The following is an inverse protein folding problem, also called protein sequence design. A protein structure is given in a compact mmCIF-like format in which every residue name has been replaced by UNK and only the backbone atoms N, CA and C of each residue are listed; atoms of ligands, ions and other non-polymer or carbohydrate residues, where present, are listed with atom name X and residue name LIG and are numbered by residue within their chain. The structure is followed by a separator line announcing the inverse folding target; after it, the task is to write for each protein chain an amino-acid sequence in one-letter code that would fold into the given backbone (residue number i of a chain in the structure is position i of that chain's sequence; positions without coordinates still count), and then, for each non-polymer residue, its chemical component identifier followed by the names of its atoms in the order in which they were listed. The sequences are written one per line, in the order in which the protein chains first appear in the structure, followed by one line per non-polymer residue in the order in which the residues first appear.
data_IF_321949528503
#
_entry.id   IF_321949528503
#
_cell.length_a   1.000
_cell.length_b   1.000
_cell.length_c   1.000
_cell.angle_alpha   90.00
_cell.angle_beta   90.00
_cell.angle_gamma   90.00
#
_symmetry.space_group_name_H-M   'P 1'
#
loop_
_entity.id
_entity.type
_entity.pdbx_description
1 polymer ?
#
# COMPACT_ATOMS: atom_id res chain seq x y z
N UNK A 1 -9.61 -2.96 -29.06
CA UNK A 1 -8.78 -4.00 -27.97
C UNK A 1 -8.74 -3.74 -26.58
N UNK A 2 -9.68 -4.98 -25.78
CA UNK A 2 -9.57 -4.94 -24.34
C UNK A 2 -8.14 -5.05 -24.11
N UNK A 3 -7.33 -4.37 -23.27
CA UNK A 3 -5.97 -5.15 -23.29
C UNK A 3 -6.48 -6.00 -21.82
N UNK A 4 -5.55 -7.08 -22.02
CA UNK A 4 -5.35 -8.28 -20.68
C UNK A 4 -4.33 -7.29 -19.58
N UNK A 5 -4.86 -7.55 -18.43
CA UNK A 5 -3.58 -7.11 -17.60
C UNK A 5 -3.08 -8.52 -16.84
N UNK A 6 -1.55 -8.47 -17.04
CA UNK A 6 -0.76 -9.27 -16.32
C UNK A 6 -0.14 -8.80 -15.39
N UNK A 7 -0.51 -9.50 -13.79
CA UNK A 7 0.17 -8.83 -13.05
C UNK A 7 1.52 -9.97 -12.47
N UNK A 8 2.63 -8.83 -13.24
CA UNK A 8 3.92 -9.31 -13.05
C UNK A 8 5.04 -9.21 -11.46
N UNK A 9 4.13 -8.18 -11.43
CA UNK A 9 5.25 -7.45 -10.46
C UNK A 9 4.86 -7.80 -8.85
N UNK A 10 3.75 -8.49 -8.60
CA UNK A 10 3.47 -9.32 -7.53
C UNK A 10 4.87 -9.26 -5.91
N UNK A 11 5.87 -9.78 -6.44
CA UNK A 11 6.85 -10.19 -5.36
C UNK A 11 7.28 -8.28 -5.04
N UNK A 12 7.92 -7.94 -6.10
CA UNK A 12 7.85 -6.62 -5.66
C UNK A 12 7.12 -5.50 -4.62
N UNK A 13 6.00 -5.96 -5.10
CA UNK A 13 5.08 -5.28 -4.18
C UNK A 13 4.70 -6.10 -2.73
N UNK A 14 4.47 -7.43 -2.84
CA UNK A 14 5.22 -8.09 -1.56
C UNK A 14 6.36 -7.55 -0.59
N UNK A 15 7.18 -7.51 -1.01
CA UNK A 15 8.53 -7.09 -0.26
C UNK A 15 8.07 -5.44 -0.19
N UNK A 16 7.94 -4.79 -0.75
CA UNK A 16 7.60 -3.27 -0.23
C UNK A 16 6.63 -3.30 0.85
N UNK A 17 5.82 -3.90 0.69
CA UNK A 17 4.32 -3.80 1.77
C UNK A 17 5.07 -4.21 3.22
N UNK A 18 5.63 -5.36 3.27
CA UNK A 18 6.28 -5.91 4.17
C UNK A 18 7.36 -4.85 4.76
N UNK A 19 8.59 -4.49 4.23
CA UNK A 19 9.19 -3.46 4.53
C UNK A 19 8.38 -2.05 4.93
N UNK A 20 7.16 -1.46 4.31
CA UNK A 20 6.78 -0.60 4.74
C UNK A 20 6.02 -0.53 6.45
N UNK A 21 5.19 -1.81 6.34
CA UNK A 21 4.60 -2.29 7.88
C UNK A 21 5.86 -2.52 8.95
N UNK A 22 6.84 -2.88 8.78
CA UNK A 22 7.71 -2.97 9.52
C UNK A 22 8.30 -1.45 9.87
N UNK A 23 8.53 -0.73 9.00
CA UNK A 23 8.99 0.48 9.06
C UNK A 23 7.78 1.54 10.13
N UNK A 24 6.59 1.39 9.53
CA UNK A 24 5.49 1.70 10.20
C UNK A 24 5.10 1.45 12.17
N UNK A 25 5.52 0.41 11.96
CA UNK A 25 5.77 -0.26 12.84
C UNK A 25 6.95 -0.04 14.48
N UNK A 26 7.80 0.57 13.49
CA UNK A 26 8.98 1.29 14.46
C UNK A 26 8.59 2.33 14.83
N UNK A 27 7.98 3.01 13.73
CA UNK A 27 7.65 4.79 13.45
C UNK A 27 6.80 4.60 14.98
N UNK A 28 5.99 3.75 14.87
CA UNK A 28 5.06 4.19 16.32
C UNK A 28 5.52 4.12 17.70
N UNK A 29 6.72 2.60 17.91
CA UNK A 29 6.85 2.45 18.82
C UNK A 29 7.79 3.85 19.17
N UNK A 30 8.17 4.13 18.44
CA UNK A 30 9.04 5.39 19.08
C UNK A 30 8.24 6.73 18.75
N UNK A 31 7.37 6.51 18.58
CA UNK A 31 6.09 7.46 17.95
C UNK A 31 6.49 8.92 18.93
N UNK A 32 5.91 8.60 20.49
CA UNK A 32 6.18 9.29 21.68
C UNK A 32 5.05 10.44 21.50
N UNK A 33 5.12 11.93 21.59
CA UNK A 33 4.03 12.87 21.22
C UNK A 33 3.14 13.16 20.04
N UNK A 34 4.26 12.52 18.87
CA UNK A 34 3.52 12.24 17.55
C UNK A 34 2.54 11.06 17.10
N UNK A 35 2.40 10.19 18.23
CA UNK A 35 2.04 8.89 18.20
C UNK A 35 2.50 7.90 16.84
N UNK A 36 3.04 8.24 16.11
CA UNK A 36 4.21 7.82 15.08
C UNK A 36 4.74 9.07 14.64
N UNK A 37 6.29 8.40 14.89
CA UNK A 37 7.18 9.57 14.48
C UNK A 37 7.44 10.21 13.08
N UNK A 38 7.35 10.83 12.66
CA UNK A 38 7.39 11.17 11.39
C UNK A 38 8.39 11.04 10.81
N UNK A 39 9.74 11.18 11.47
CA UNK A 39 11.10 11.39 10.96
C UNK A 39 11.50 9.64 10.53
N UNK A 40 11.57 8.72 11.47
CA UNK A 40 11.51 7.19 11.43
C UNK A 40 10.87 6.80 10.28
N UNK A 41 9.58 7.33 10.28
CA UNK A 41 8.53 6.84 8.84
C UNK A 41 9.35 7.52 7.27
N UNK A 42 9.51 8.62 7.54
CA UNK A 42 10.00 9.06 6.59
C UNK A 42 11.72 8.55 5.85
N UNK A 43 12.27 8.60 6.63
CA UNK A 43 13.50 8.07 6.70
C UNK A 43 13.57 6.35 5.70
N UNK A 44 12.27 5.94 6.97
CA UNK A 44 12.58 4.28 6.27
C UNK A 44 11.86 4.26 4.85
N UNK A 45 10.92 5.18 5.12
CA UNK A 45 9.70 5.39 3.60
C UNK A 45 10.65 5.23 2.38
N UNK A 46 11.70 6.57 2.62
CA UNK A 46 12.63 6.54 1.42
C UNK A 46 13.38 5.50 1.09
N UNK A 47 14.19 5.10 2.05
CA UNK A 47 14.92 3.83 2.20
C UNK A 47 13.95 2.77 1.35
N UNK A 48 13.32 2.42 1.70
CA UNK A 48 12.42 0.97 1.52
C UNK A 48 11.79 1.83 -0.14
N UNK A 49 11.54 2.80 -0.33
CA UNK A 49 11.55 2.72 -1.54
C UNK A 49 12.36 3.30 -3.11
N UNK A 50 13.72 4.03 -2.45
CA UNK A 50 14.89 3.66 -3.31
C UNK A 50 15.37 2.13 -3.50
N UNK A 51 15.19 1.81 -2.53
CA UNK A 51 15.91 -0.19 -1.84
C UNK A 51 14.93 -0.88 -3.40
N UNK A 52 13.73 -0.92 -2.77
CA UNK A 52 12.70 -1.16 -3.78
C UNK A 52 11.77 -1.48 -5.12
N UNK A 53 11.39 -0.33 -5.20
CA UNK A 53 10.96 0.53 -6.17
C UNK A 53 11.66 1.16 -6.97
N UNK A 54 12.92 2.23 -6.99
CA UNK A 54 13.79 2.45 -7.87
C UNK A 54 14.79 1.33 -8.09
N UNK A 55 15.30 0.72 -7.42
CA UNK A 55 16.49 -0.08 -7.54
C UNK A 55 16.03 -1.13 -8.53
N UNK A 56 16.45 -1.00 -10.00
CA UNK A 56 16.35 -1.52 -11.48
C UNK A 56 17.28 -2.87 -11.45
N UNK A 57 17.83 -3.37 -10.95
CA UNK A 57 18.68 -4.66 -10.16
C UNK A 57 17.60 -5.73 -9.52
N UNK A 58 16.90 -4.95 -8.65
CA UNK A 58 16.19 -5.79 -7.68
C UNK A 58 14.66 -6.04 -8.59
N UNK A 59 13.70 -4.73 -9.27
CA UNK A 59 13.14 -5.05 -9.93
C UNK A 59 13.06 -6.14 -11.02
N UNK A 60 13.96 -6.15 -11.59
CA UNK A 60 14.29 -7.21 -12.75
C UNK A 60 14.29 -8.80 -12.06
N UNK A 61 14.83 -8.72 -10.96
CA UNK A 61 15.13 -10.26 -10.53
C UNK A 61 13.71 -10.33 -9.85
N UNK A 62 12.93 -9.34 -9.36
CA UNK A 62 11.65 -9.91 -8.70
C UNK A 62 10.44 -9.66 -9.39
N UNK A 63 10.68 -9.38 -11.19
CA UNK A 63 9.57 -9.26 -12.12
C UNK A 63 9.45 -10.39 -12.51
N UNK A 64 8.40 -11.09 -12.80
CA UNK A 64 8.07 -12.27 -13.64
C UNK A 64 8.05 -12.60 -14.76
N UNK A 65 7.84 -11.22 -15.33
CA UNK A 65 7.06 -10.58 -17.06
C UNK A 65 6.67 -9.13 -17.31
N UNK A 66 6.72 -8.74 -18.19
CA UNK A 66 6.43 -7.27 -18.59
C UNK A 66 5.12 -6.53 -17.80
N UNK A 67 5.56 -5.32 -17.85
CA UNK A 67 4.30 -4.25 -17.38
C UNK A 67 3.75 -3.51 -18.65
N UNK A 68 2.56 -3.83 -18.64
CA UNK A 68 1.95 -2.77 -20.12
C UNK A 68 1.67 -1.39 -19.88
N UNK A 69 1.35 -0.81 -20.92
CA UNK A 69 1.42 1.00 -21.39
C UNK A 69 -0.38 1.37 -20.33
N UNK A 70 -0.87 0.53 -20.02
CA UNK A 70 -2.16 0.85 -18.98
C UNK A 70 -1.66 0.72 -17.56
N UNK A 71 -1.10 0.01 -17.70
CA UNK A 71 -0.50 -0.32 -15.92
C UNK A 71 0.46 0.66 -15.50
N UNK A 72 1.33 0.77 -16.52
CA UNK A 72 2.45 2.18 -16.32
C UNK A 72 1.69 3.34 -16.16
N UNK A 73 0.78 3.67 -17.14
CA UNK A 73 -0.15 4.97 -16.82
C UNK A 73 -1.17 4.84 -14.97
N UNK A 74 -1.31 3.62 -14.81
CA UNK A 74 -2.28 3.58 -13.83
C UNK A 74 -0.95 3.79 -12.00
N UNK A 75 -0.04 3.07 -12.59
CA UNK A 75 1.20 3.43 -11.47
C UNK A 75 1.34 5.23 -11.09
N UNK A 76 1.47 5.75 -12.15
CA UNK A 76 1.72 7.42 -11.98
C UNK A 76 0.30 7.93 -11.57
N UNK A 77 -1.10 7.47 -12.26
CA UNK A 77 -1.92 8.22 -11.31
C UNK A 77 -2.62 7.96 -10.01
N UNK A 78 -1.75 6.36 -9.63
CA UNK A 78 -2.30 5.90 -8.61
C UNK A 78 -1.23 6.60 -7.52
N UNK A 79 0.21 7.06 -7.88
CA UNK A 79 1.04 7.47 -7.01
C UNK A 79 0.78 9.24 -6.93
N UNK A 80 0.13 10.07 -7.89
CA UNK A 80 -0.04 11.16 -8.00
C UNK A 80 -1.63 10.93 -6.99
N UNK A 81 -2.36 10.23 -6.92
CA UNK A 81 -4.03 9.84 -6.21
C UNK A 81 -3.84 9.89 -4.50
N UNK A 82 -1.96 9.42 -4.52
CA UNK A 82 -1.68 9.05 -3.06
C UNK A 82 -1.30 10.61 -2.36
N UNK A 83 -0.98 11.05 -2.64
CA UNK A 83 -0.23 12.64 -2.75
C UNK A 83 -1.75 13.59 -2.04
N UNK A 84 -2.53 13.06 -2.97
CA UNK A 84 -3.51 14.36 -3.22
C UNK A 84 -4.98 13.64 -2.17
N UNK A 85 -4.89 12.16 -1.74
CA UNK A 85 -5.58 11.63 -0.88
C UNK A 85 -4.94 12.11 0.41
N UNK A 86 -3.73 11.99 0.65
CA UNK A 86 -3.25 12.40 1.74
C UNK A 86 -3.58 13.83 2.74
N UNK A 87 -3.37 14.82 1.52
CA UNK A 87 -3.47 16.30 1.21
C UNK A 87 -5.22 16.35 1.83
N UNK A 88 -6.39 15.75 1.18
CA UNK A 88 -7.53 15.90 1.47
C UNK A 88 -7.70 15.51 2.57
N UNK A 89 -7.14 13.98 3.32
CA UNK A 89 -7.47 13.95 4.17
C UNK A 89 -7.13 13.91 5.64
N UNK A 90 -5.78 13.86 5.20
CA UNK A 90 -4.96 14.19 6.71
C UNK A 90 -4.53 15.74 6.91
N UNK A 91 -4.47 16.30 5.77
CA UNK A 91 -3.96 17.78 5.48
C UNK A 91 -4.97 18.60 6.54
N UNK A 92 -6.45 18.60 6.39
CA UNK A 92 -6.97 19.91 7.22
C UNK A 92 -6.41 19.95 8.69
N UNK A 93 -6.19 18.42 9.40
CA UNK A 93 -5.68 18.20 10.58
C UNK A 93 -4.21 18.70 11.20
N UNK A 94 -3.04 19.10 9.79
CA UNK A 94 -2.05 19.52 10.12
C UNK A 94 -1.97 20.94 11.16
N UNK A 95 -2.82 21.99 10.97
CA UNK A 95 -2.66 23.20 11.19
C UNK A 95 -2.78 23.47 12.80
N UNK A 96 -4.10 22.04 13.29
CA UNK A 96 -3.85 22.41 14.52
C UNK A 96 -3.10 20.96 15.42
N UNK A 97 -2.30 20.51 14.89
CA UNK A 97 -1.27 19.14 14.92
C UNK A 97 -2.03 17.91 15.57
N UNK A 98 -3.23 17.95 15.21
CA UNK A 98 -4.02 16.75 15.79
C UNK A 98 -3.04 15.55 15.15
N UNK A 99 -2.62 14.81 15.79
CA UNK A 99 -1.83 14.36 15.02
C UNK A 99 -2.14 12.70 15.34
N UNK A 100 -3.14 12.55 15.88
CA UNK A 100 -4.24 11.02 15.37
C UNK A 100 -5.04 11.43 14.62
N UNK A 101 -5.40 12.04 14.28
CA UNK A 101 -6.42 12.47 12.77
C UNK A 101 -5.74 12.57 11.56
N UNK A 102 -4.26 13.01 12.07
CA UNK A 102 -3.77 13.46 10.51
C UNK A 102 -3.32 11.80 10.47
N UNK A 103 -2.42 10.70 11.39
CA UNK A 103 -2.08 9.32 11.11
C UNK A 103 -3.12 8.46 10.53
N UNK A 104 -4.22 8.90 10.87
CA UNK A 104 -5.60 8.23 10.82
C UNK A 104 -6.11 8.40 8.92
N UNK A 105 -5.91 9.81 8.93
CA UNK A 105 -5.70 9.92 7.92
C UNK A 105 -5.10 9.42 6.67
N UNK A 106 -3.49 9.36 6.89
CA UNK A 106 -2.43 8.72 6.07
C UNK A 106 -2.91 7.52 5.62
N UNK A 107 -3.32 6.71 6.86
CA UNK A 107 -3.22 5.03 6.78
C UNK A 107 -4.93 5.10 5.63
N UNK A 108 -5.94 5.86 5.75
CA UNK A 108 -6.77 5.94 5.00
C UNK A 108 -6.36 6.00 3.24
N UNK A 109 -5.65 6.89 3.19
CA UNK A 109 -5.35 7.60 2.13
C UNK A 109 -4.79 6.24 1.37
N UNK A 110 -3.37 6.28 2.03
CA UNK A 110 -2.73 4.61 1.65
C UNK A 110 -4.20 3.76 1.41
N UNK A 111 -5.01 2.99 2.52
CA UNK A 111 -5.71 2.46 1.99
C UNK A 111 -6.44 2.31 0.85
N UNK A 112 -7.10 3.60 0.78
CA UNK A 112 -7.42 3.45 -0.68
C UNK A 112 -6.73 3.87 -1.78
N UNK A 113 -5.58 4.08 -2.17
CA UNK A 113 -4.35 4.23 -2.77
C UNK A 113 -4.19 2.68 -3.01
N UNK A 114 -4.54 1.82 -2.08
CA UNK A 114 -4.16 0.14 -2.61
C UNK A 114 -5.66 0.13 -3.36
N UNK A 115 -6.41 0.26 -3.79
CA UNK A 115 -7.61 -0.03 -4.31
C UNK A 115 -7.00 0.54 -6.18
N UNK A 116 -6.55 1.30 -6.11
CA UNK A 116 -6.02 1.64 -7.51
C UNK A 116 -5.33 1.20 -7.91
N UNK A 117 -4.37 0.45 -7.20
CA UNK A 117 -3.22 -0.53 -7.15
C UNK A 117 -3.79 -2.35 -8.19
N UNK A 118 -4.65 -2.31 -7.97
CA UNK A 118 -5.99 -3.55 -8.34
C UNK A 118 -4.83 -3.76 -9.44
N UNK A 119 -5.03 -2.55 -10.33
CA UNK A 119 -5.16 -3.07 -11.90
C UNK A 119 -3.18 -3.39 -12.34
N UNK A 120 -2.48 -3.22 -11.35
CA UNK A 120 -1.12 -3.31 -11.40
C UNK A 120 -0.75 -5.18 -10.55
N UNK A 121 -1.42 -5.03 -9.65
CA UNK A 121 -1.22 -6.27 -8.89
C UNK A 121 -2.36 -6.92 -8.72
N UNK A 122 -3.33 -6.96 -9.08
CA UNK A 122 -4.42 -7.84 -9.03
C UNK A 122 -5.30 -7.67 -8.00
N UNK A 123 -6.34 -8.46 -7.55
CA UNK A 123 -7.27 -8.74 -6.60
C UNK A 123 -7.06 -8.42 -5.10
N UNK A 124 -6.07 -8.71 -4.60
CA UNK A 124 -5.00 -9.03 -3.33
C UNK A 124 -5.39 -7.52 -2.79
N UNK A 125 -4.79 -6.81 -3.81
CA UNK A 125 -5.16 -4.70 -3.58
C UNK A 125 -6.33 -4.48 -3.10
N UNK A 126 -7.54 -5.29 -3.81
CA UNK A 126 -8.39 -4.94 -3.35
C UNK A 126 -9.11 -5.20 -1.86
N UNK A 127 -8.69 -6.71 -1.44
CA UNK A 127 -8.97 -6.92 -0.37
C UNK A 127 -8.36 -6.28 1.01
N UNK A 128 -7.36 -6.20 0.59
CA UNK A 128 -5.54 -5.42 1.55
C UNK A 128 -6.61 -3.52 1.89
N UNK A 129 -6.50 -3.08 0.56
CA UNK A 129 -7.57 -2.22 0.52
C UNK A 129 -8.95 -1.98 1.67
N UNK A 130 -9.32 -2.30 1.28
CA UNK A 130 -10.73 -2.65 2.05
C UNK A 130 -10.51 -2.77 3.45
N UNK A 131 -9.52 -4.06 3.89
CA UNK A 131 -9.33 -4.43 5.60
C UNK A 131 -8.27 -2.78 6.04
N UNK A 132 -7.70 -2.22 5.04
CA UNK A 132 -7.33 -1.21 5.99
C UNK A 132 -8.10 0.00 6.09
N UNK A 133 -8.77 0.58 5.20
CA UNK A 133 -10.06 1.31 5.37
C UNK A 133 -10.67 0.93 6.48
N UNK A 134 -11.06 -0.21 6.76
CA UNK A 134 -12.00 -0.91 8.44
C UNK A 134 -11.08 -0.39 9.05
N UNK A 135 -10.10 -0.84 8.93
CA UNK A 135 -9.15 -0.43 9.97
C UNK A 135 -9.03 0.95 10.41
N UNK A 136 -8.94 1.64 9.65
CA UNK A 136 -8.70 3.21 9.40
C UNK A 136 -10.13 4.03 10.21
N UNK A 137 -11.38 3.46 9.19
CA UNK A 137 -12.47 3.77 9.83
C UNK A 137 -12.62 3.27 11.21
N UNK A 138 -12.33 2.59 12.00
CA UNK A 138 -12.40 1.36 13.53
C UNK A 138 -11.69 2.77 14.23
N UNK A 139 -10.63 3.18 13.91
CA UNK A 139 -9.85 4.29 14.56
C UNK A 139 -10.45 5.22 14.85
N UNK A 140 -11.41 6.04 13.75
CA UNK A 140 -11.63 7.43 13.48
C UNK A 140 -13.02 7.25 14.62
N UNK A 141 -13.97 6.18 14.42
CA UNK A 141 -15.29 5.74 15.24
C UNK A 141 -14.99 5.66 16.76
N UNK A 142 -13.90 5.03 17.31
CA UNK A 142 -13.52 4.76 18.63
C UNK A 142 -12.13 5.37 19.15
N UNK A 143 -12.07 6.61 19.29
CA UNK A 143 -11.26 7.89 20.01
C UNK A 143 -10.11 6.80 21.30
N UNK A 144 -11.09 6.31 21.73
CA UNK A 144 -10.65 5.18 23.19
C UNK A 144 -9.80 4.43 22.87
N UNK A 145 -9.66 4.02 21.74
CA UNK A 145 -8.53 2.56 21.10
C UNK A 145 -7.50 3.51 20.41
N UNK A 146 -5.80 3.14 21.39
CA UNK A 146 -4.83 3.64 21.51
C UNK A 146 -4.25 3.56 19.88
N UNK A 147 -3.90 4.50 19.21
CA UNK A 147 -3.64 5.08 17.61
C UNK A 147 -2.43 3.73 17.19
N UNK A 148 -1.59 3.11 18.16
CA UNK A 148 -0.85 2.43 18.15
C UNK A 148 -1.39 0.97 17.90
N UNK A 149 -2.65 0.29 18.19
CA UNK A 149 -2.98 -1.03 17.94
C UNK A 149 -3.97 -0.47 16.51
N UNK A 150 -4.25 0.51 16.17
CA UNK A 150 -5.14 0.86 15.05
C UNK A 150 -3.80 1.03 13.77
N UNK A 151 -2.47 1.61 14.24
CA UNK A 151 -0.96 1.45 13.54
C UNK A 151 -0.83 -0.07 13.07
N UNK A 152 -0.31 -0.72 14.04
CA UNK A 152 -0.13 -2.04 13.95
C UNK A 152 -1.04 -3.09 13.70
N UNK A 153 -2.39 -2.80 13.72
CA UNK A 153 -3.14 -3.75 13.13
C UNK A 153 -3.14 -3.50 11.28
N UNK A 154 -2.58 -2.21 11.01
CA UNK A 154 -2.90 -2.15 9.24
C UNK A 154 -1.50 -2.32 8.88
N UNK A 155 -0.44 -2.63 9.58
CA UNK A 155 0.88 -2.54 9.54
C UNK A 155 1.21 -3.99 9.69
N UNK A 156 0.34 -5.12 10.32
CA UNK A 156 0.35 -6.51 10.33
C UNK A 156 -0.52 -7.50 9.15
N UNK A 157 -2.10 -6.30 8.35
CA UNK A 157 -2.42 -6.86 7.51
C UNK A 157 -1.51 -6.24 6.13
N UNK A 158 -0.62 -5.30 6.09
CA UNK A 158 0.47 -5.18 4.71
C UNK A 158 1.40 -6.39 4.98
N UNK A 159 1.71 -6.95 5.86
CA UNK A 159 3.05 -7.74 6.09
C UNK A 159 2.50 -9.04 5.64
N UNK A 160 1.16 -9.43 6.00
CA UNK A 160 0.38 -10.48 5.62
C UNK A 160 0.29 -11.11 4.37
N UNK A 161 -0.17 -9.74 4.03
CA UNK A 161 -0.70 -9.31 2.27
C UNK A 161 0.93 -9.58 1.75
N UNK A 162 1.81 -8.97 2.13
CA UNK A 162 3.39 -8.96 1.82
C UNK A 162 3.75 -9.94 1.84
N UNK A 163 3.55 -11.10 2.53
CA UNK A 163 4.27 -12.36 2.88
C UNK A 163 3.22 -13.39 1.80
N UNK A 164 2.18 -12.88 1.52
CA UNK A 164 1.66 -13.81 0.53
C UNK A 164 1.80 -13.32 -0.80
N UNK A 165 2.00 -11.70 -1.20
CA UNK A 165 2.37 -11.96 -2.22
C UNK A 165 3.76 -12.22 -2.75
N UNK A 166 4.78 -11.68 -1.99
CA UNK A 166 6.19 -12.48 -2.27
C UNK A 166 6.76 -14.04 -2.39
N UNK A 167 5.63 -14.90 -1.66
CA UNK A 167 6.23 -16.27 -1.49
C UNK A 167 5.03 -17.10 -2.25
N UNK A 168 4.00 -16.60 -2.51
CA UNK A 168 2.59 -17.69 -2.72
C UNK A 168 1.86 -17.27 -3.92
N UNK A 169 1.87 -15.68 -4.32
CA UNK A 169 1.18 -15.88 -5.20
C UNK A 169 2.28 -15.83 -6.27
N UNK A 170 1.35 -16.19 -7.62
CA UNK A 170 1.72 -16.32 -8.58
C UNK A 170 1.35 -15.41 -10.13
N UNK A 171 2.14 -14.90 -10.72
CA UNK A 171 1.11 -14.48 -11.87
C UNK A 171 0.23 -14.24 -12.43
N UNK A 172 -0.62 -13.61 -12.76
CA UNK A 172 -2.39 -14.07 -13.18
C UNK A 172 -2.58 -12.93 -14.02
N UNK A 173 -4.01 -13.25 -15.16
CA UNK A 173 -4.34 -12.23 -15.54
C UNK A 173 -5.81 -11.71 -15.09
N UNK A 174 -6.03 -10.92 -15.92
CA UNK A 174 -7.38 -10.38 -16.06
C UNK A 174 -7.55 -9.43 -17.27
N UNK A 175 -8.72 -9.97 -17.74
CA UNK A 175 -9.31 -9.47 -19.42
C UNK A 175 -10.18 -10.92 -20.15
N UNK A 176 -10.12 -10.40 -21.45
CA UNK A 176 -11.26 -11.12 -22.49
C UNK A 176 -10.34 -12.38 -22.90
N UNK A 177 -9.78 -13.21 -21.90
CA UNK A 177 -9.48 -14.39 -22.07
C UNK A 177 -10.16 -15.64 -21.34
N UNK A 178 -11.19 -15.61 -20.86
CA UNK A 178 -11.77 -16.53 -20.12
C UNK A 178 -12.73 -17.39 -20.60
N UNK A 179 -12.71 -17.64 -22.06
CA UNK A 179 -13.67 -18.37 -22.85
C UNK A 179 -12.78 -18.94 -23.95
N UNK A 180 -11.83 -19.22 -23.96
CA UNK A 180 -11.24 -20.52 -25.23
C UNK A 180 -10.69 -21.81 -24.48
N UNK A 181 -11.70 -22.46 -23.80
CA UNK A 181 -10.37 -23.75 -23.16
C UNK A 181 -11.61 -25.12 -23.21
N UNK A 182 -12.81 -24.86 -23.99
CA UNK A 182 -13.61 -26.01 -24.17
C UNK A 182 -14.59 -25.49 -25.29
N UNK A 183 -14.26 -26.07 -26.55
CA UNK A 183 -14.68 -26.48 -27.95
C UNK A 183 -13.34 -26.91 -28.34
#
# INVERSE_FOLDING_TARGET
MKEVLEFNHKKQCGLWLMLIGVVLIISAVLGGRFLVNPFVFLIGYYACFFGVNVNKKLRKKLSQGSISKVQIRMIYISIAALFILMFAIAGPFIPGWHWRQIWLGVLLATAIHFLLWFVVHGPSMIMLGIVCIIIAAVGYMNPGIPLLWIVVADAAVKIDFGVYLFFFSKPSKFGAEAQVSGL
#
